data_IF_720622650208
#
_entry.id   IF_720622650208
#
_cell.length_a   1.000
_cell.length_b   1.000
_cell.length_c   1.000
_cell.angle_alpha   90.00
_cell.angle_beta   90.00
_cell.angle_gamma   90.00
#
_symmetry.space_group_name_H-M   'P 1'
#
loop_
_entity.id
_entity.type
_entity.pdbx_description
1 polymer ?
#
# COMPACT_ATOMS: atom_id res chain seq x y z
N UNK A 1 5.22 -8.82 -20.57
CA UNK A 1 5.42 -7.66 -20.61
C UNK A 1 6.36 -6.66 -19.56
N UNK A 2 7.86 -5.89 -19.94
CA UNK A 2 8.66 -5.60 -18.35
C UNK A 2 7.68 -4.53 -18.00
N UNK A 3 7.81 -3.82 -17.42
CA UNK A 3 7.08 -2.84 -16.30
C UNK A 3 7.93 -1.53 -16.88
N UNK A 4 6.93 -0.54 -17.82
CA UNK A 4 8.38 0.38 -18.02
C UNK A 4 8.69 1.24 -17.31
N UNK A 5 10.36 1.52 -17.48
CA UNK A 5 11.25 2.03 -16.58
C UNK A 5 10.64 3.43 -16.23
N UNK A 6 9.74 4.16 -16.73
CA UNK A 6 9.23 5.76 -16.64
C UNK A 6 8.14 5.72 -15.74
N UNK A 7 8.06 4.84 -14.91
CA UNK A 7 7.31 4.63 -14.25
C UNK A 7 7.84 5.17 -12.72
N UNK A 8 9.26 4.86 -12.49
CA UNK A 8 10.01 5.35 -11.42
C UNK A 8 9.97 6.83 -11.21
N UNK A 9 9.18 7.59 -9.80
CA UNK A 9 8.51 8.50 -9.57
C UNK A 9 7.47 8.95 -10.12
N UNK A 10 6.42 8.03 -10.57
CA UNK A 10 4.83 8.55 -10.75
C UNK A 10 3.86 8.06 -9.68
N UNK A 11 2.91 8.83 -9.63
CA UNK A 11 2.24 8.95 -8.22
C UNK A 11 0.71 7.89 -8.80
N UNK A 12 0.62 7.44 -7.30
CA UNK A 12 -0.95 6.43 -7.88
C UNK A 12 -1.71 6.56 -6.95
N UNK A 13 -2.68 7.64 -6.39
CA UNK A 13 -3.35 7.71 -5.21
C UNK A 13 -4.86 7.15 -5.14
N UNK A 14 -4.67 6.53 -3.72
CA UNK A 14 -5.95 5.61 -3.99
C UNK A 14 -6.87 6.34 -3.94
N UNK A 15 -8.43 5.59 -4.32
CA UNK A 15 -9.27 6.09 -5.10
C UNK A 15 -10.73 6.82 -4.17
N UNK A 16 -10.76 6.86 -2.86
CA UNK A 16 -11.11 7.35 -2.25
C UNK A 16 -10.29 6.86 -0.76
N UNK A 17 -10.81 8.06 -0.07
CA UNK A 17 -10.32 7.88 1.77
C UNK A 17 -11.02 6.74 2.41
N UNK A 18 -10.18 6.30 3.57
CA UNK A 18 -10.81 5.34 4.33
C UNK A 18 -10.63 5.95 5.49
N UNK A 19 -11.98 5.58 6.32
CA UNK A 19 -12.22 6.40 7.46
C UNK A 19 -12.03 4.96 8.59
N UNK A 20 -11.00 5.00 9.24
CA UNK A 20 -10.85 4.55 10.67
C UNK A 20 -12.40 4.63 11.89
N UNK A 21 -13.15 3.63 11.05
CA UNK A 21 -13.88 2.83 12.28
C UNK A 21 -13.92 1.76 13.31
N UNK A 22 -14.34 1.85 14.43
CA UNK A 22 -14.27 0.79 15.51
C UNK A 22 -14.59 -0.45 14.71
N UNK A 23 -15.49 -0.42 13.77
CA UNK A 23 -16.32 -1.72 13.15
C UNK A 23 -14.67 -1.89 12.37
N UNK A 24 -14.40 -1.13 11.48
CA UNK A 24 -13.31 -1.65 10.90
C UNK A 24 -11.96 -2.22 11.23
N UNK A 25 -11.79 -1.85 11.87
CA UNK A 25 -10.53 -2.05 13.35
C UNK A 25 -10.46 -3.30 13.82
N UNK A 26 -11.91 -3.55 14.28
CA UNK A 26 -12.39 -5.02 14.70
C UNK A 26 -12.85 -6.33 14.08
N UNK A 27 -13.12 -5.61 12.88
CA UNK A 27 -13.30 -6.60 11.80
C UNK A 27 -11.38 -7.53 11.03
N UNK A 28 -10.62 -6.12 10.94
CA UNK A 28 -9.19 -6.30 10.50
C UNK A 28 -8.67 -7.03 11.54
N UNK A 29 -8.66 -6.51 13.12
CA UNK A 29 -8.34 -7.22 13.85
C UNK A 29 -8.21 -8.96 14.43
N UNK A 30 -9.63 -9.16 13.93
CA UNK A 30 -10.44 -10.41 14.18
C UNK A 30 -9.60 -11.17 13.35
N UNK A 31 -9.31 -10.69 12.02
CA UNK A 31 -8.85 -11.60 10.95
C UNK A 31 -7.36 -11.72 10.90
N UNK A 32 -6.69 -10.77 11.60
CA UNK A 32 -5.26 -10.87 11.86
C UNK A 32 -4.77 -11.67 13.64
N UNK A 33 -5.92 -11.40 14.13
CA UNK A 33 -5.48 -12.53 15.42
C UNK A 33 -5.17 -11.20 16.36
N UNK A 34 -5.24 -10.14 15.98
CA UNK A 34 -4.45 -8.99 17.02
C UNK A 34 -5.93 -9.15 18.30
N UNK A 35 -4.78 -9.27 19.87
CA UNK A 35 -5.92 -9.23 20.71
C UNK A 35 -6.09 -7.93 21.46
N UNK A 36 -5.79 -7.13 21.11
CA UNK A 36 -5.73 -5.39 21.88
C UNK A 36 -6.87 -5.05 21.16
N UNK A 37 -7.00 -3.70 22.10
CA UNK A 37 -8.54 -2.43 21.82
C UNK A 37 -7.78 -1.72 20.67
N UNK A 38 -6.43 -1.59 20.35
CA UNK A 38 -5.98 -1.07 19.94
C UNK A 38 -6.17 -1.14 18.08
N UNK A 39 -5.84 0.14 17.37
CA UNK A 39 -5.71 0.22 15.84
C UNK A 39 -4.24 -1.22 15.31
N UNK A 40 -4.47 -2.15 14.93
CA UNK A 40 -3.20 -3.12 14.73
C UNK A 40 -2.54 -2.36 14.08
N UNK A 41 -0.51 -2.47 14.00
CA UNK A 41 0.03 -1.87 13.32
C UNK A 41 0.08 -2.32 12.00
N UNK A 42 -0.45 -3.20 11.35
CA UNK A 42 -0.63 -3.35 10.07
C UNK A 42 -2.13 -3.16 9.07
N UNK A 43 -2.57 -2.46 9.99
CA UNK A 43 -4.05 -1.99 9.26
C UNK A 43 -3.94 -1.14 8.35
N UNK A 44 -2.64 -0.22 8.01
CA UNK A 44 -2.28 0.62 6.87
C UNK A 44 -2.51 0.16 5.53
N UNK A 45 -2.44 -1.63 5.95
CA UNK A 45 -2.49 -2.28 4.59
C UNK A 45 -3.61 -1.77 3.55
N UNK A 46 -4.95 -1.91 4.56
CA UNK A 46 -6.13 -1.48 3.61
C UNK A 46 -6.10 -1.17 2.74
N UNK A 47 -5.99 0.18 3.08
CA UNK A 47 -5.83 1.61 2.43
C UNK A 47 -4.04 1.43 1.21
N UNK A 48 -3.37 1.15 1.42
CA UNK A 48 -2.07 0.93 0.68
C UNK A 48 -2.60 0.23 -0.37
N UNK A 49 -2.79 -0.97 0.04
CA UNK A 49 -3.50 -1.81 -0.72
C UNK A 49 -4.41 -1.44 -1.74
N UNK A 50 -5.33 -0.45 -1.52
CA UNK A 50 -6.09 0.68 -2.60
C UNK A 50 -5.46 1.56 -3.56
N UNK A 51 -4.59 1.66 -3.16
CA UNK A 51 -3.46 2.43 -3.66
C UNK A 51 -2.68 1.46 -4.74
N UNK A 52 -2.38 0.64 -3.97
CA UNK A 52 -1.59 -0.74 -5.33
C UNK A 52 -2.70 -0.86 -6.21
N UNK A 53 -3.61 -1.70 -5.91
CA UNK A 53 -4.50 -1.97 -6.86
C UNK A 53 -4.73 -0.50 -8.05
N UNK A 54 -4.89 0.28 -7.49
CA UNK A 54 -4.93 1.94 -8.65
C UNK A 54 -3.72 1.69 -9.34
N UNK A 55 -2.73 1.79 -8.50
CA UNK A 55 -1.58 1.59 -9.70
C UNK A 55 -1.31 0.11 -10.71
N UNK A 56 -1.35 -1.06 -10.26
CA UNK A 56 -1.77 -2.24 -10.89
C UNK A 56 -2.90 -2.04 -12.13
N UNK A 57 -4.32 -1.04 -11.68
CA UNK A 57 -5.01 -1.31 -12.79
C UNK A 57 -4.51 0.07 -13.88
N UNK A 58 -4.12 1.05 -13.27
CA UNK A 58 -3.63 2.10 -14.51
C UNK A 58 -2.41 1.40 -15.15
N UNK A 59 -2.21 0.68 -14.92
CA UNK A 59 -0.24 0.09 -15.58
C UNK A 59 -1.20 -1.32 -16.68
N UNK A 60 -2.18 -1.50 -15.97
CA UNK A 60 -2.42 -2.58 -16.94
C UNK A 60 -1.78 -4.04 -16.38
N UNK A 61 -1.17 -4.00 -14.86
CA UNK A 61 -0.53 -5.46 -14.57
C UNK A 61 -1.78 -5.98 -13.64
N UNK A 62 -1.81 -7.58 -14.41
CA UNK A 62 -2.82 -8.48 -13.50
C UNK A 62 -2.13 -9.20 -11.91
N UNK A 63 -2.95 -8.67 -10.87
CA UNK A 63 -2.73 -8.62 -9.87
C UNK A 63 -2.44 -10.16 -9.20
N UNK A 64 -2.74 -11.54 -10.29
CA UNK A 64 -1.93 -12.75 -10.13
C UNK A 64 -0.81 -12.84 -10.77
N UNK A 65 -0.46 -11.66 -11.15
CA UNK A 65 1.41 -12.12 -11.38
C UNK A 65 1.77 -11.28 -10.71
N UNK A 66 1.21 -10.95 -9.23
CA UNK A 66 2.51 -9.96 -8.19
C UNK A 66 2.24 -10.52 -7.02
N UNK A 67 3.59 -10.81 -6.84
CA UNK A 67 4.09 -11.39 -5.30
C UNK A 67 4.14 -10.26 -4.65
N UNK A 68 3.85 -10.12 -3.21
CA UNK A 68 3.76 -8.86 -2.12
C UNK A 68 5.37 -9.71 -1.30
N UNK A 69 6.58 -8.64 -1.98
CA UNK A 69 7.45 -9.76 -1.37
C UNK A 69 8.07 -9.13 0.11
N UNK A 70 7.67 -8.03 0.57
CA UNK A 70 7.93 -7.30 1.33
C UNK A 70 6.90 -5.89 2.08
N UNK A 71 6.43 -6.12 2.78
CA UNK A 71 6.11 -4.77 3.34
C UNK A 71 6.58 -3.46 4.63
N UNK A 72 6.46 -2.54 4.64
CA UNK A 72 7.07 -1.98 5.80
C UNK A 72 5.96 -1.03 6.30
N UNK A 73 6.15 -0.44 7.52
CA UNK A 73 5.24 0.54 8.06
C UNK A 73 6.10 1.35 9.06
N UNK A 74 6.45 2.65 8.76
CA UNK A 74 7.24 3.71 9.54
C UNK A 74 5.95 4.78 10.09
N UNK A 75 5.45 4.80 11.40
CA UNK A 75 4.61 5.79 11.79
C UNK A 75 5.03 7.04 12.55
N UNK A 76 4.13 7.80 11.76
CA UNK A 76 5.17 9.49 12.71
C UNK A 76 4.01 9.61 13.89
N UNK A 77 2.67 8.52 14.02
CA UNK A 77 2.04 8.65 15.12
C UNK A 77 1.09 7.49 14.87
N UNK A 78 0.37 7.11 16.58
CA UNK A 78 -0.26 6.11 16.25
C UNK A 78 -1.79 6.40 15.00
N UNK A 79 -2.61 5.57 14.56
CA UNK A 79 -3.87 5.60 14.26
C UNK A 79 -4.60 5.48 15.43
N UNK A 80 -5.84 6.33 15.19
CA UNK A 80 -7.16 6.29 15.98
C UNK A 80 -8.51 6.41 15.20
N UNK A 81 -9.48 5.66 15.62
CA UNK A 81 -10.88 5.91 15.49
C UNK A 81 -10.66 7.10 15.12
N UNK A 82 -11.87 7.36 14.05
CA UNK A 82 -12.29 8.48 13.56
C UNK A 82 -11.17 9.17 12.73
N UNK A 83 -9.88 8.82 12.43
CA UNK A 83 -9.12 9.18 11.39
C UNK A 83 -9.49 9.15 9.84
N UNK A 84 -9.44 10.06 9.16
CA UNK A 84 -10.04 9.73 7.60
C UNK A 84 -8.90 10.03 7.10
N UNK A 85 -8.44 8.72 6.46
CA UNK A 85 -6.69 8.66 5.84
C UNK A 85 -7.56 8.56 4.15
N UNK A 86 -5.88 9.18 3.53
CA UNK A 86 -5.93 9.30 2.48
C UNK A 86 -4.68 8.61 2.40
N UNK A 87 -4.61 8.22 0.51
CA UNK A 87 -3.16 7.41 0.73
C UNK A 87 -2.56 7.58 -0.97
N UNK A 88 -1.33 7.59 -1.20
CA UNK A 88 -0.85 8.13 -2.60
C UNK A 88 0.54 6.95 -2.32
N UNK A 89 0.44 6.31 -3.73
CA UNK A 89 1.78 5.26 -3.65
C UNK A 89 2.21 5.72 -4.67
N UNK A 90 3.91 6.19 -4.27
CA UNK A 90 4.68 6.57 -5.89
C UNK A 90 5.37 5.16 -5.92
N UNK A 91 5.86 5.24 -7.36
CA UNK A 91 6.99 3.98 -7.24
C UNK A 91 8.27 4.59 -7.48
N UNK A 92 9.07 4.01 -6.62
CA UNK A 92 10.67 4.64 -6.11
C UNK A 92 11.81 3.96 -6.46
N UNK A 93 11.44 2.53 -7.39
CA UNK A 93 12.43 1.91 -7.94
C UNK A 93 12.36 0.41 -8.57
N UNK A 94 12.70 0.62 -9.64
CA UNK A 94 12.25 -0.59 -10.82
C UNK A 94 13.94 -1.23 -11.07
N UNK A 95 13.81 -2.78 -10.98
CA UNK A 95 14.50 -3.39 -11.27
C UNK A 95 14.07 -4.88 -12.02
N UNK A 96 14.71 -5.50 -13.52
CA UNK A 96 14.78 -6.69 -13.61
C UNK A 96 15.58 -7.45 -13.53
N UNK A 97 15.09 -8.83 -12.86
CA UNK A 97 16.01 -9.84 -12.54
C UNK A 97 15.81 -11.16 -13.03
N UNK A 98 15.94 -12.00 -13.97
CA UNK A 98 15.94 -13.40 -13.88
C UNK A 98 14.53 -13.37 -14.67
N UNK A 99 14.41 -12.12 -15.47
CA UNK A 99 12.41 -12.31 -15.96
C UNK A 99 11.52 -11.53 -15.06
N UNK A 100 11.96 -11.25 -13.75
CA UNK A 100 10.78 -10.33 -13.51
C UNK A 100 11.07 -9.45 -12.88
N UNK A 101 10.51 -8.08 -12.84
CA UNK A 101 10.02 -7.01 -12.38
C UNK A 101 9.67 -7.03 -10.59
N UNK A 102 11.04 -6.18 -10.42
CA UNK A 102 10.94 -6.02 -8.66
C UNK A 102 10.70 -4.49 -8.92
N UNK A 103 9.88 -4.24 -7.93
CA UNK A 103 9.27 -2.90 -8.14
C UNK A 103 9.14 -2.39 -6.53
N UNK A 104 9.92 -1.65 -6.18
CA UNK A 104 9.60 -0.69 -4.99
C UNK A 104 8.69 0.60 -4.82
N UNK A 105 8.15 0.53 -3.93
CA UNK A 105 6.89 1.44 -3.86
C UNK A 105 7.00 1.83 -2.24
N UNK A 106 6.55 3.05 -2.60
CA UNK A 106 6.19 3.97 -1.38
C UNK A 106 4.81 4.41 -1.04
N UNK A 107 3.75 3.98 0.01
CA UNK A 107 2.50 5.27 0.08
C UNK A 107 2.39 5.60 1.37
N UNK A 108 2.35 7.18 0.59
CA UNK A 108 1.99 8.23 1.86
C UNK A 108 1.20 8.14 2.69
N UNK A 109 0.65 7.86 3.80
CA UNK A 109 -0.57 7.63 3.84
C UNK A 109 -0.65 9.16 4.97
N UNK A 110 -2.05 10.08 4.81
CA UNK A 110 -1.98 10.86 5.34
C UNK A 110 -3.56 11.53 6.04
N UNK A 111 -3.75 12.50 7.19
CA UNK A 111 -4.55 12.64 7.54
C UNK A 111 -5.80 13.93 6.48
N UNK A 112 -6.89 14.14 7.25
CA UNK A 112 -7.54 14.77 6.78
C UNK A 112 -6.77 16.34 6.96
N UNK A 113 -5.83 16.88 7.35
CA UNK A 113 -5.17 17.86 7.60
C UNK A 113 -3.84 17.87 6.57
N UNK A 114 -3.86 16.27 5.58
CA UNK A 114 -2.58 16.80 4.89
C UNK A 114 -1.49 16.21 5.60
N UNK A 115 -1.35 15.57 6.84
CA UNK A 115 -0.37 15.37 7.65
C UNK A 115 0.30 13.85 7.49
N UNK A 116 1.38 13.85 7.00
CA UNK A 116 1.91 12.24 6.87
C UNK A 116 1.59 11.41 8.43
N UNK A 117 0.86 10.59 8.44
CA UNK A 117 0.78 9.74 9.68
C UNK A 117 1.14 8.92 9.48
N UNK A 118 1.82 7.98 8.83
CA UNK A 118 2.49 6.62 8.40
C UNK A 118 2.59 6.78 6.74
N UNK A 119 3.92 5.97 6.59
CA UNK A 119 4.72 5.65 5.31
C UNK A 119 4.47 4.22 5.54
N UNK A 120 4.18 3.90 4.08
CA UNK A 120 4.38 2.33 3.64
C UNK A 120 5.25 1.74 2.73
N UNK A 121 6.20 1.08 2.56
CA UNK A 121 7.01 0.70 1.95
C UNK A 121 6.85 -0.73 1.50
N UNK A 122 6.54 -1.03 0.03
CA UNK A 122 6.41 -2.48 -0.23
C UNK A 122 7.29 -2.65 -1.52
N UNK A 123 7.80 -3.90 -1.55
CA UNK A 123 8.65 -4.28 -2.74
C UNK A 123 7.21 -5.37 -3.28
N UNK A 124 7.32 -5.28 -4.67
CA UNK A 124 6.63 -6.12 -5.67
C UNK A 124 7.39 -7.16 -6.51
N UNK A 125 6.74 -8.26 -6.34
CA UNK A 125 7.54 -9.01 -7.70
C UNK A 125 6.51 -9.06 -8.84
N UNK A 126 6.89 -8.81 -9.80
CA UNK A 126 6.11 -9.01 -10.95
C UNK A 126 6.55 -10.24 -12.03
N UNK A 127 5.56 -11.36 -11.96
CA UNK A 127 6.32 -12.71 -12.47
C UNK A 127 6.61 -12.35 -14.25
N UNK A 128 7.77 -12.55 -14.42
CA UNK A 128 7.99 -12.36 -16.15
C UNK A 128 6.84 -13.07 -16.75
N UNK A 129 7.15 -13.09 -18.37
CA UNK A 129 5.74 -13.51 -19.26
C UNK A 129 6.23 -14.84 -18.83
N UNK A 130 4.89 -15.48 -18.81
CA UNK A 130 4.86 -16.94 -18.28
C UNK A 130 5.14 -17.63 -20.06
#
# INVERSE_FOLDING_TARGET
MPVDPSLVGREFPAPAPLTVTQERVGAFAAAVGHPGGDVPPTFPIVLAFDAMQAFLDAEAIDLHRIVHGEQRFAYARPLAVGDELSATLTVTGLRQIGGADIIATASEITDATGAVVCTGKATLVHGGAA
#
